data_IF_539646987448
#
_entry.id   IF_539646987448
#
_cell.length_a   1.000
_cell.length_b   1.000
_cell.length_c   1.000
_cell.angle_alpha   90.00
_cell.angle_beta   90.00
_cell.angle_gamma   90.00
#
_symmetry.space_group_name_H-M   'P 1'
#
loop_
_entity.id
_entity.type
_entity.pdbx_description
1 polymer ?
#
# COMPACT_ATOMS: atom_id res chain seq x y z
N UNK A 1 16.10 -4.53 22.73
CA UNK A 1 15.61 -2.39 22.15
C UNK A 1 14.58 -2.74 22.01
N UNK A 2 13.77 -1.93 22.65
CA UNK A 2 12.47 -2.24 22.94
C UNK A 2 11.75 -1.59 21.41
N UNK A 3 10.94 -2.47 20.64
CA UNK A 3 10.24 -2.03 19.42
C UNK A 3 9.27 -1.49 19.87
N UNK A 4 9.12 0.05 19.84
CA UNK A 4 7.94 1.11 20.06
C UNK A 4 6.92 1.17 19.05
N UNK A 5 6.47 0.33 18.66
CA UNK A 5 5.47 0.47 17.73
C UNK A 5 4.28 1.84 18.37
N UNK A 6 4.41 2.90 17.28
CA UNK A 6 3.93 3.55 17.52
C UNK A 6 2.10 4.01 17.31
N UNK A 7 1.81 3.48 18.28
CA UNK A 7 0.36 3.83 17.79
C UNK A 7 -0.39 4.63 17.13
N UNK A 8 -0.89 4.38 16.11
CA UNK A 8 -1.93 4.68 14.70
C UNK A 8 -2.70 5.44 16.35
N UNK A 9 -2.83 7.25 16.04
CA UNK A 9 -3.92 7.40 16.38
C UNK A 9 -5.56 6.94 16.64
N UNK A 10 -6.25 6.72 17.20
CA UNK A 10 -7.27 6.05 16.51
C UNK A 10 -8.14 7.25 16.87
N UNK A 11 -8.04 8.06 15.81
CA UNK A 11 -8.97 9.27 15.26
C UNK A 11 -9.56 9.27 13.81
N UNK A 12 -8.95 7.98 13.08
CA UNK A 12 -9.18 8.02 11.31
C UNK A 12 -10.95 7.54 11.77
N UNK A 13 -11.54 8.21 11.41
CA UNK A 13 -13.20 8.33 10.87
C UNK A 13 -12.98 6.65 10.00
N UNK A 14 -13.57 5.94 10.20
CA UNK A 14 -14.03 4.71 9.61
C UNK A 14 -14.27 4.87 7.86
N UNK A 15 -13.06 4.86 7.41
CA UNK A 15 -13.42 5.25 5.76
C UNK A 15 -13.53 3.63 5.06
N UNK A 16 -15.06 3.31 4.95
CA UNK A 16 -15.48 2.08 4.58
C UNK A 16 -15.11 2.14 3.15
N UNK A 17 -14.20 1.14 2.37
CA UNK A 17 -13.96 0.81 0.99
C UNK A 17 -14.96 0.39 0.64
N UNK A 18 -15.36 1.10 -1.00
CA UNK A 18 -16.67 0.59 -1.56
C UNK A 18 -15.82 0.54 -3.21
N UNK A 19 -16.46 -0.49 -4.34
CA UNK A 19 -15.56 -0.93 -5.69
C UNK A 19 -15.82 0.38 -6.03
N UNK A 20 -15.35 0.85 -7.33
CA UNK A 20 -15.22 1.59 -7.92
C UNK A 20 -16.66 1.73 -9.11
N UNK A 21 -17.00 2.89 -9.69
CA UNK A 21 -18.68 2.90 -10.69
C UNK A 21 -18.13 1.75 -11.64
N UNK A 22 -19.58 1.32 -12.25
CA UNK A 22 -19.46 0.52 -13.61
C UNK A 22 -18.64 0.53 -13.94
N UNK A 23 -17.82 -0.08 -15.08
CA UNK A 23 -16.71 -0.43 -16.34
C UNK A 23 -15.05 0.25 -15.70
N UNK A 24 -15.48 0.40 -14.27
CA UNK A 24 -14.01 1.06 -13.58
C UNK A 24 -13.68 0.19 -13.30
N UNK A 25 -11.88 0.06 -13.13
CA UNK A 25 -10.93 -0.77 -12.41
C UNK A 25 -10.70 0.25 -11.80
N UNK A 26 -10.34 -0.20 -9.96
CA UNK A 26 -9.22 0.41 -8.77
C UNK A 26 -8.58 0.34 -8.84
N UNK A 27 -7.20 0.96 -9.00
CA UNK A 27 -5.76 0.48 -8.35
C UNK A 27 -5.71 1.19 -7.42
N UNK A 28 -5.18 -0.08 -6.41
CA UNK A 28 -4.74 0.40 -4.82
C UNK A 28 -3.11 0.35 -4.90
N UNK A 29 -2.94 1.03 -4.35
CA UNK A 29 -1.03 1.03 -4.15
C UNK A 29 -0.84 0.96 -2.38
N UNK A 30 -0.01 -0.23 -2.20
CA UNK A 30 0.65 0.61 -0.64
C UNK A 30 2.28 -0.12 -0.63
N UNK A 31 3.16 0.21 0.25
CA UNK A 31 4.16 0.37 0.62
C UNK A 31 4.22 0.22 2.14
N UNK A 32 5.39 -0.66 2.15
CA UNK A 32 6.00 -1.15 3.65
C UNK A 32 7.34 -0.95 4.02
N UNK A 33 7.61 -0.40 4.71
CA UNK A 33 9.06 -0.52 5.13
C UNK A 33 9.69 -1.77 6.04
N UNK A 34 11.08 -2.21 5.91
CA UNK A 34 11.37 -3.63 5.97
C UNK A 34 12.74 -2.98 6.75
N UNK A 35 12.64 -1.76 7.53
CA UNK A 35 14.06 -1.04 7.94
C UNK A 35 15.68 -2.14 8.71
N UNK A 36 14.77 -2.89 9.26
CA UNK A 36 15.97 -4.25 9.81
C UNK A 36 16.88 -4.72 8.51
N UNK A 37 15.87 -4.86 7.46
CA UNK A 37 16.70 -5.50 6.09
C UNK A 37 17.07 -4.11 5.11
N UNK A 38 16.78 -3.31 5.39
CA UNK A 38 16.93 -2.09 4.42
C UNK A 38 16.42 -2.37 2.96
N UNK A 39 15.23 -2.84 3.19
CA UNK A 39 14.51 -3.20 1.45
C UNK A 39 13.15 -2.62 1.77
N UNK A 40 12.46 -2.17 1.25
CA UNK A 40 10.84 -2.14 1.04
C UNK A 40 10.01 -2.90 0.39
N UNK A 41 9.27 -3.04 0.67
CA UNK A 41 7.64 -4.11 -0.20
C UNK A 41 6.95 -3.12 -0.96
N UNK A 42 6.47 -3.53 -2.08
CA UNK A 42 5.62 -2.58 -2.79
C UNK A 42 4.12 -3.26 -3.34
N UNK A 43 3.27 -3.24 -2.73
CA UNK A 43 2.01 -4.04 -3.11
C UNK A 43 1.23 -3.17 -3.93
N UNK A 44 0.73 -4.12 -5.10
CA UNK A 44 -0.44 -3.46 -6.02
C UNK A 44 -2.08 -4.78 -5.87
N UNK A 45 -3.27 -4.05 -5.88
CA UNK A 45 -4.50 -4.92 -6.43
C UNK A 45 -5.03 -4.02 -7.41
N UNK A 46 -5.44 -4.37 -8.55
CA UNK A 46 -6.01 -3.93 -9.47
C UNK A 46 -7.77 -5.25 -9.23
N UNK A 47 -8.91 -3.97 -9.43
CA UNK A 47 -10.32 -4.42 -8.52
C UNK A 47 -11.35 -4.19 -9.62
N UNK A 48 -12.03 -4.67 -10.49
CA UNK A 48 -13.22 -4.39 -10.86
C UNK A 48 -14.29 -3.95 -10.15
N UNK A 49 -15.19 -3.55 -10.76
CA UNK A 49 -16.82 -2.46 -10.21
C UNK A 49 -17.20 -3.59 -9.29
N UNK A 50 -17.25 -4.60 -9.65
CA UNK A 50 -17.58 -6.16 -8.66
C UNK A 50 -17.36 -5.93 -7.16
N UNK A 51 -15.50 -5.15 -7.34
CA UNK A 51 -14.63 -5.33 -6.19
C UNK A 51 -13.56 -6.74 -5.88
N UNK A 52 -14.33 -7.23 -7.38
CA UNK A 52 -13.59 -8.47 -7.42
C UNK A 52 -11.56 -7.96 -8.14
N UNK A 53 -10.65 -9.17 -7.54
CA UNK A 53 -9.60 -9.29 -7.51
C UNK A 53 -9.12 -9.46 -9.18
N UNK A 54 -8.39 -8.38 -9.85
CA UNK A 54 -8.65 -8.94 -11.29
C UNK A 54 -6.89 -9.32 -11.76
N UNK A 55 -6.02 -8.16 -10.87
CA UNK A 55 -4.52 -8.74 -10.95
C UNK A 55 -4.04 -8.03 -9.37
N UNK A 56 -3.03 -8.47 -9.01
CA UNK A 56 -2.17 -8.25 -7.84
C UNK A 56 -0.67 -8.39 -8.20
N UNK A 57 0.19 -7.46 -7.90
CA UNK A 57 1.61 -7.23 -7.56
C UNK A 57 2.05 -7.34 -6.15
N UNK A 58 3.44 -7.86 -5.83
CA UNK A 58 4.07 -7.56 -4.82
C UNK A 58 5.37 -7.39 -5.26
N UNK A 59 6.08 -6.69 -5.00
CA UNK A 59 7.94 -6.46 -5.34
C UNK A 59 8.76 -5.99 -3.92
N UNK A 60 10.02 -6.79 -3.96
CA UNK A 60 10.72 -5.99 -2.72
C UNK A 60 11.97 -4.83 -3.60
N UNK A 61 12.29 -4.20 -3.25
CA UNK A 61 13.37 -3.42 -3.46
C UNK A 61 14.20 -2.72 -2.60
N UNK A 62 15.28 -2.27 -3.20
CA UNK A 62 16.34 -2.05 -1.70
C UNK A 62 15.51 -0.86 -1.17
N UNK A 63 15.83 -0.33 0.44
CA UNK A 63 15.36 0.67 0.94
C UNK A 63 15.56 2.24 0.06
N UNK A 64 14.57 3.05 -0.78
CA UNK A 64 14.87 4.37 -0.81
C UNK A 64 15.17 5.30 0.02
N UNK A 65 16.16 6.43 -0.41
CA UNK A 65 16.35 7.72 0.69
C UNK A 65 15.26 8.29 1.86
N UNK A 66 13.91 7.97 1.27
CA UNK A 66 12.93 8.37 1.66
C UNK A 66 11.51 7.42 1.55
N UNK A 67 10.89 7.66 2.81
CA UNK A 67 9.43 6.77 2.60
C UNK A 67 8.37 7.66 1.10
N UNK A 68 8.30 8.59 1.10
CA UNK A 68 7.94 9.26 -0.05
C UNK A 68 8.07 8.43 -1.30
N UNK A 69 9.75 8.83 -1.72
CA UNK A 69 9.70 7.68 -2.77
C UNK A 69 9.21 5.91 -3.00
N UNK A 70 9.07 5.49 -1.35
CA UNK A 70 8.62 4.23 -1.81
C UNK A 70 7.51 4.15 -2.54
N UNK A 71 6.20 5.48 -1.44
CA UNK A 71 4.39 5.23 -2.22
C UNK A 71 4.92 6.02 -3.77
N UNK A 72 5.77 6.66 -4.10
CA UNK A 72 5.85 6.47 -5.89
C UNK A 72 6.45 5.78 -6.52
N UNK A 73 7.67 5.07 -5.87
CA UNK A 73 7.52 3.81 -6.69
C UNK A 73 6.54 2.98 -6.50
N UNK A 74 5.73 2.55 -5.49
CA UNK A 74 4.44 2.10 -5.97
C UNK A 74 4.07 2.20 -6.80
N UNK A 75 3.26 3.47 -6.98
CA UNK A 75 2.17 4.12 -8.02
C UNK A 75 2.95 4.63 -9.17
N UNK A 76 4.12 4.28 -9.74
CA UNK A 76 4.89 4.99 -11.31
C UNK A 76 3.99 3.61 -12.28
#
# INVERSE_FOLDING_TARGET
MRSTHSAIPQTARSVRWRPPLEDFLKVNFDGAVFAANNIVGLGIIIRNDSGLVMVSLSQQIPLPTSVEMVEVMAAR
#
